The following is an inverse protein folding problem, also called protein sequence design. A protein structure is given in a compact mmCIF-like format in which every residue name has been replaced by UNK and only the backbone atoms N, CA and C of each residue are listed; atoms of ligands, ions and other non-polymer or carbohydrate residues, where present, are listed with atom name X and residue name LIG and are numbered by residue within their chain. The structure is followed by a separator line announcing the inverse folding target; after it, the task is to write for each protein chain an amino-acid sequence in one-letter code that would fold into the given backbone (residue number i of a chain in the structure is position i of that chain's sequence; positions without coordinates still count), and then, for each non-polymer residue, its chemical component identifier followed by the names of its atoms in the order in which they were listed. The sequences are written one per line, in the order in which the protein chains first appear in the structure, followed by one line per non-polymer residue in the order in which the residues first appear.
data_IF_068750802034
#
_entry.id   IF_068750802034
#
_cell.length_a   1.000
_cell.length_b   1.000
_cell.length_c   1.000
_cell.angle_alpha   90.00
_cell.angle_beta   90.00
_cell.angle_gamma   90.00
#
_symmetry.space_group_name_H-M   'P 1'
#
loop_
_entity.id
_entity.type
_entity.pdbx_description
1 polymer ?
#
# COMPACT_ATOMS: atom_id res chain seq x y z
N UNK A 1 -34.27 -25.20 4.27
CA UNK A 1 -34.75 -23.27 3.44
C UNK A 1 -34.09 -22.20 4.46
N UNK A 2 -35.24 -22.55 5.44
CA UNK A 2 -35.44 -21.58 6.13
C UNK A 2 -34.67 -20.68 7.25
N UNK A 3 -33.46 -21.37 7.87
CA UNK A 3 -32.56 -22.21 8.35
C UNK A 3 -31.41 -21.27 7.63
N UNK A 4 -31.18 -21.71 6.25
CA UNK A 4 -29.84 -21.55 5.67
C UNK A 4 -29.98 -20.05 5.09
N UNK A 5 -31.46 -19.43 4.75
CA UNK A 5 -31.71 -18.56 4.17
C UNK A 5 -31.50 -17.13 5.09
N UNK A 6 -31.47 -17.22 6.95
CA UNK A 6 -31.07 -16.52 7.43
C UNK A 6 -29.94 -16.32 8.31
N UNK A 7 -29.29 -17.52 7.81
CA UNK A 7 -27.49 -17.29 7.92
C UNK A 7 -27.02 -16.75 7.02
N UNK A 8 -27.43 -16.92 5.58
CA UNK A 8 -26.92 -16.10 4.68
C UNK A 8 -27.45 -14.50 4.84
N UNK A 9 -28.48 -14.28 5.01
CA UNK A 9 -28.82 -12.92 5.62
C UNK A 9 -27.79 -12.20 7.03
N UNK A 10 -28.09 -12.63 7.63
CA UNK A 10 -26.91 -12.41 8.79
C UNK A 10 -25.18 -12.56 8.68
N UNK A 11 -25.26 -13.04 7.65
CA UNK A 11 -23.26 -13.06 6.91
C UNK A 11 -22.95 -11.67 6.20
N UNK A 12 -24.36 -11.25 4.96
CA UNK A 12 -24.71 -9.88 4.23
C UNK A 12 -24.91 -9.06 5.36
N UNK A 13 -25.25 -9.18 6.11
CA UNK A 13 -25.62 -7.91 7.19
C UNK A 13 -24.27 -7.39 8.46
N UNK A 14 -23.70 -8.68 8.59
CA UNK A 14 -22.13 -8.65 9.67
C UNK A 14 -21.06 -7.77 7.88
N UNK A 15 -21.53 -8.00 7.15
CA UNK A 15 -20.46 -7.52 6.15
C UNK A 15 -20.68 -5.94 5.57
N UNK A 16 -21.47 -5.89 5.52
CA UNK A 16 -22.19 -4.06 5.50
C UNK A 16 -22.17 -3.72 6.75
N UNK A 17 -22.01 -4.33 7.69
CA UNK A 17 -21.62 -3.26 9.20
C UNK A 17 -20.24 -3.57 9.30
N UNK A 18 -19.40 -4.20 8.82
CA UNK A 18 -17.88 -3.97 8.67
C UNK A 18 -17.61 -3.17 7.73
N UNK A 19 -18.22 -3.04 6.72
CA UNK A 19 -17.88 -2.09 5.43
C UNK A 19 -18.41 -0.62 6.17
N UNK A 20 -19.05 -0.05 7.05
CA UNK A 20 -19.84 1.09 7.47
C UNK A 20 -18.69 1.21 8.58
N UNK A 21 -18.16 0.37 9.26
CA UNK A 21 -17.41 0.53 10.24
C UNK A 21 -16.14 1.26 9.70
N UNK A 22 -15.52 0.37 8.56
CA UNK A 22 -14.47 0.82 7.79
C UNK A 22 -14.72 2.22 7.18
N UNK A 23 -16.14 2.63 6.38
CA UNK A 23 -16.34 3.95 6.05
C UNK A 23 -16.27 5.04 7.03
N UNK A 24 -16.40 4.42 8.77
CA UNK A 24 -16.69 5.40 9.48
C UNK A 24 -15.11 5.69 10.22
N UNK A 25 -14.83 4.35 9.97
CA UNK A 25 -13.12 4.63 10.72
C UNK A 25 -11.87 5.72 9.49
N UNK A 26 -12.16 5.67 8.65
CA UNK A 26 -11.72 6.25 7.37
C UNK A 26 -12.43 7.62 7.39
N UNK A 27 -13.58 8.19 7.41
CA UNK A 27 -14.01 9.40 7.85
C UNK A 27 -14.04 9.87 9.01
N UNK A 28 -13.70 8.84 9.94
CA UNK A 28 -12.91 9.54 11.73
C UNK A 28 -11.30 9.96 11.25
N UNK A 29 -10.68 9.94 10.40
CA UNK A 29 -8.90 9.38 9.85
C UNK A 29 -8.96 11.12 8.97
N UNK A 30 -9.41 11.15 8.41
CA UNK A 30 -10.04 12.78 8.06
C UNK A 30 -9.97 13.57 8.56
N UNK A 31 -11.52 13.80 9.00
CA UNK A 31 -11.69 14.49 10.26
C UNK A 31 -10.90 14.53 11.52
N UNK A 32 -9.80 14.02 11.78
CA UNK A 32 -8.90 13.78 12.81
C UNK A 32 -8.15 14.62 12.07
N UNK A 33 -7.14 14.27 11.18
CA UNK A 33 -5.80 14.76 10.05
C UNK A 33 -6.51 16.39 9.62
N UNK A 34 -7.68 16.39 9.75
CA UNK A 34 -7.94 18.01 9.21
C UNK A 34 -8.09 18.51 10.72
N UNK A 35 -8.37 18.16 11.69
CA UNK A 35 -8.38 19.17 13.08
C UNK A 35 -7.07 18.82 13.72
N UNK A 36 -6.07 17.83 13.92
CA UNK A 36 -4.91 18.16 13.75
C UNK A 36 -4.12 19.49 12.67
N UNK A 37 -4.21 19.37 11.47
CA UNK A 37 -3.46 20.24 10.68
C UNK A 37 -4.29 21.52 11.09
N UNK A 38 -5.53 21.77 11.15
CA UNK A 38 -6.24 23.14 11.71
C UNK A 38 -5.45 23.83 12.73
N UNK A 39 -5.15 22.73 14.13
CA UNK A 39 -4.59 23.26 15.38
C UNK A 39 -3.14 23.44 14.87
N UNK A 40 -2.30 22.71 14.48
CA UNK A 40 -0.83 23.05 13.89
C UNK A 40 -0.53 24.52 13.34
N UNK A 41 -1.98 24.77 12.25
CA UNK A 41 -1.81 26.43 11.71
C UNK A 41 -2.49 27.52 12.59
N UNK A 42 -3.08 27.21 13.26
CA UNK A 42 -4.03 28.66 14.34
C UNK A 42 -2.93 28.36 15.58
N UNK A 43 -1.91 27.22 16.04
CA UNK A 43 -1.08 27.05 16.86
C UNK A 43 0.25 27.95 16.13
N UNK A 44 0.69 27.89 14.64
CA UNK A 44 1.45 28.77 14.13
C UNK A 44 1.21 29.88 13.95
N UNK A 45 -0.36 30.39 13.65
CA UNK A 45 -0.44 31.70 13.98
C UNK A 45 -0.67 32.59 15.33
N UNK A 46 -0.95 31.56 16.37
CA UNK A 46 -1.37 32.42 17.76
C UNK A 46 0.32 32.57 18.45
N UNK A 47 1.32 31.57 17.84
CA UNK A 47 2.82 31.63 18.77
C UNK A 47 4.03 31.63 17.63
N UNK A 48 3.74 31.80 16.63
CA UNK A 48 4.42 31.95 15.38
C UNK A 48 4.60 33.57 15.49
N UNK A 49 5.39 34.00 15.46
CA UNK A 49 5.45 35.67 15.40
C UNK A 49 6.21 36.24 14.13
N UNK A 50 5.73 35.19 12.83
CA UNK A 50 5.89 35.39 11.22
C UNK A 50 4.91 36.40 11.04
N UNK A 51 5.64 37.58 11.27
CA UNK A 51 5.55 39.41 9.91
C UNK A 51 6.11 38.71 8.93
N UNK A 52 5.02 38.50 7.87
CA UNK A 52 4.97 38.13 6.39
C UNK A 52 5.20 39.78 6.04
N UNK A 53 6.52 39.97 5.88
CA UNK A 53 6.71 41.37 5.03
C UNK A 53 5.97 41.05 3.80
N UNK A 54 4.90 41.11 3.53
CA UNK A 54 4.45 41.33 2.17
C UNK A 54 4.94 42.31 1.26
N UNK A 55 6.04 42.38 0.64
CA UNK A 55 6.64 43.77 -0.38
C UNK A 55 5.61 43.47 -0.80
N UNK A 56 5.44 45.17 -1.08
CA UNK A 56 4.70 45.32 -2.39
C UNK A 56 4.81 44.40 -3.84
N UNK A 57 4.06 43.78 -4.74
CA UNK A 57 3.90 43.08 -5.08
C UNK A 57 4.54 43.69 -6.57
N UNK A 58 5.54 43.40 -7.53
CA UNK A 58 5.51 44.66 -9.25
C UNK A 58 5.50 43.19 -10.19
N UNK A 59 5.18 43.02 -10.91
CA UNK A 59 5.42 42.54 -12.30
C UNK A 59 6.62 41.74 -12.52
N UNK A 60 8.03 43.00 -12.10
CA UNK A 60 9.47 42.52 -12.36
C UNK A 60 9.87 41.85 -11.65
N UNK A 61 8.92 41.56 -9.81
CA UNK A 61 9.18 40.39 -9.30
C UNK A 61 8.93 38.78 -9.37
N UNK A 62 8.48 39.02 -10.13
CA UNK A 62 7.86 37.45 -10.65
C UNK A 62 9.31 36.73 -10.75
N UNK A 63 8.89 35.66 -10.25
CA UNK A 63 10.46 34.58 -10.04
C UNK A 63 10.41 34.07 -11.38
N UNK A 64 11.83 33.97 -12.44
CA UNK A 64 11.80 33.20 -13.50
C UNK A 64 10.95 31.62 -13.15
N UNK A 65 10.15 31.32 -14.21
CA UNK A 65 9.27 30.12 -14.41
C UNK A 65 10.57 28.60 -13.93
N UNK A 66 10.64 28.25 -12.92
CA UNK A 66 11.32 27.21 -12.45
C UNK A 66 11.05 26.05 -13.97
N UNK A 67 12.11 26.01 -14.25
CA UNK A 67 11.87 24.49 -15.24
C UNK A 67 11.18 23.21 -14.92
N UNK A 68 10.14 23.03 -15.32
CA UNK A 68 8.89 22.25 -15.15
C UNK A 68 9.33 20.73 -15.29
N UNK A 69 10.74 20.50 -15.95
CA UNK A 69 11.45 19.55 -16.04
C UNK A 69 11.70 18.86 -14.53
N UNK A 70 11.79 19.43 -13.63
CA UNK A 70 12.23 18.89 -12.38
C UNK A 70 11.60 19.08 -10.94
N UNK A 71 9.92 19.58 -11.10
CA UNK A 71 8.71 19.26 -10.12
C UNK A 71 8.32 18.35 -10.51
N UNK A 72 7.74 17.53 -9.19
CA UNK A 72 6.94 16.35 -8.91
C UNK A 72 5.54 17.19 -9.06
N UNK A 73 4.75 16.31 -10.19
CA UNK A 73 3.40 16.55 -10.15
C UNK A 73 2.71 15.69 -8.74
N UNK A 74 1.78 16.75 -8.41
CA UNK A 74 1.06 16.69 -6.88
C UNK A 74 -0.07 15.17 -7.10
N UNK A 75 -0.18 14.89 -8.43
CA UNK A 75 -0.89 13.65 -8.84
C UNK A 75 -0.27 12.03 -8.91
N UNK A 76 1.20 12.22 -8.84
CA UNK A 76 2.08 10.90 -8.74
C UNK A 76 2.08 10.57 -7.29
N UNK A 77 3.04 11.09 -6.27
CA UNK A 77 2.12 10.88 -4.97
C UNK A 77 0.80 10.68 -4.60
N UNK A 78 -0.24 11.31 -4.92
CA UNK A 78 -1.58 10.77 -4.53
C UNK A 78 -2.11 9.92 -4.56
N UNK A 79 -1.62 9.08 -6.11
CA UNK A 79 -1.72 8.23 -6.77
C UNK A 79 -1.47 6.97 -6.17
N UNK A 80 -0.10 6.72 -5.82
CA UNK A 80 0.85 6.40 -5.12
C UNK A 80 0.12 5.92 -3.92
N UNK A 81 -0.23 7.33 -3.16
CA UNK A 81 -0.98 6.56 -1.49
C UNK A 81 -2.26 6.13 -2.17
N UNK A 82 -3.03 6.64 -2.86
CA UNK A 82 -4.45 5.94 -2.68
C UNK A 82 -4.22 4.44 -3.29
N UNK A 83 -3.52 4.02 -4.17
CA UNK A 83 -3.53 2.60 -4.40
C UNK A 83 -2.82 1.91 -3.19
N UNK A 84 -1.83 2.55 -2.37
CA UNK A 84 -1.07 1.56 -1.70
C UNK A 84 -2.21 1.23 -0.20
N UNK A 85 -2.65 2.60 -0.39
CA UNK A 85 -4.10 1.88 0.64
C UNK A 85 -4.93 1.73 0.51
N UNK A 86 -5.37 1.25 -0.92
CA UNK A 86 -6.46 0.65 -1.32
C UNK A 86 -6.06 -0.92 -1.02
N UNK A 87 -4.70 -1.39 -2.01
CA UNK A 87 -3.97 -2.26 -2.26
C UNK A 87 -4.03 -3.11 -0.70
N UNK A 88 -3.42 -2.53 0.50
CA UNK A 88 -2.86 -2.70 1.79
C UNK A 88 -4.45 -3.26 2.25
N UNK A 89 -5.57 -2.55 2.26
CA UNK A 89 -7.03 -2.69 2.58
C UNK A 89 -7.52 -4.14 2.24
N UNK A 90 -7.32 -4.42 1.01
CA UNK A 90 -7.62 -5.26 -0.10
C UNK A 90 -6.82 -6.18 0.72
N UNK A 91 -5.31 -6.05 1.08
CA UNK A 91 -4.38 -7.63 2.02
C UNK A 91 -5.23 -7.57 2.54
N UNK A 92 -5.30 -6.74 3.63
CA UNK A 92 -5.39 -7.32 5.28
C UNK A 92 -6.97 -7.57 5.48
N UNK A 93 -7.60 -6.92 4.57
CA UNK A 93 -9.27 -7.49 5.15
C UNK A 93 -10.11 -8.37 4.24
N UNK A 94 -9.30 -8.54 3.46
CA UNK A 94 -10.16 -9.21 1.90
C UNK A 94 -9.07 -10.10 1.12
N UNK A 95 -8.19 -10.57 2.39
CA UNK A 95 -7.09 -11.84 1.46
C UNK A 95 -8.11 -12.72 1.10
N UNK A 96 -8.60 -13.09 1.12
CA UNK A 96 -9.97 -14.15 1.21
C UNK A 96 -10.15 -14.33 -0.74
N UNK A 97 -10.33 -12.98 -1.30
CA UNK A 97 -10.22 -12.84 -2.69
C UNK A 97 -8.82 -12.77 -3.67
N UNK A 98 -7.81 -13.02 -3.26
CA UNK A 98 -6.58 -13.39 -3.58
C UNK A 98 -6.78 -14.90 -3.35
N UNK A 99 -6.94 -15.29 -4.47
CA UNK A 99 -6.95 -16.55 -4.88
C UNK A 99 -7.56 -17.13 -6.04
N UNK A 100 -7.52 -18.73 -6.07
CA UNK A 100 -7.75 -19.58 -7.30
C UNK A 100 -9.15 -19.08 -7.09
N UNK A 101 -9.56 -18.89 -8.32
CA UNK A 101 -11.42 -19.49 -8.12
C UNK A 101 -11.93 -20.30 -9.06
N UNK A 102 -12.63 -21.34 -8.13
CA UNK A 102 -13.08 -22.27 -8.58
C UNK A 102 -14.22 -22.27 -8.92
N UNK A 103 -14.67 -22.32 -10.84
CA UNK A 103 -16.08 -22.80 -11.20
C UNK A 103 -16.25 -24.15 -11.80
N UNK A 104 -17.80 -23.93 -10.97
CA UNK A 104 -18.44 -25.36 -11.50
C UNK A 104 -19.76 -25.19 -12.21
N UNK A 105 -20.29 -25.72 -13.72
CA UNK A 105 -20.85 -25.11 -14.36
C UNK A 105 -21.21 -23.83 -15.03
N UNK A 106 -20.59 -22.42 -14.72
CA UNK A 106 -20.52 -21.34 -14.47
C UNK A 106 -20.88 -20.89 -13.46
N UNK A 107 -21.25 -21.40 -12.28
CA UNK A 107 -21.30 -20.98 -11.20
C UNK A 107 -19.88 -20.88 -10.51
N UNK A 108 -19.87 -19.83 -9.39
CA UNK A 108 -18.53 -19.48 -8.46
C UNK A 108 -18.52 -20.99 -7.29
N UNK A 109 -17.87 -21.49 -7.16
CA UNK A 109 -18.35 -22.94 -5.59
C UNK A 109 -17.38 -22.12 -4.70
N UNK A 110 -16.00 -21.96 -4.89
CA UNK A 110 -15.64 -21.37 -3.94
C UNK A 110 -14.12 -20.96 -3.90
N UNK A 111 -13.05 -20.27 -3.19
CA UNK A 111 -12.14 -19.78 -3.67
C UNK A 111 -10.64 -20.21 -2.69
N UNK A 112 -9.68 -20.78 -3.43
CA UNK A 112 -8.49 -20.99 -2.45
C UNK A 112 -7.98 -20.26 -1.70
N UNK A 113 -7.31 -19.52 -1.20
CA UNK A 113 -7.27 -18.37 -0.74
C UNK A 113 -5.47 -19.20 -0.61
N UNK A 114 -4.82 -17.53 -1.54
CA UNK A 114 -3.11 -17.46 -1.11
C UNK A 114 -2.33 -17.83 0.14
N UNK A 115 -3.30 -16.82 1.22
CA UNK A 115 -2.46 -16.10 1.93
C UNK A 115 -3.33 -16.89 3.49
N UNK A 116 -2.26 -17.10 4.52
CA UNK A 116 -3.58 -17.25 5.69
C UNK A 116 -3.79 -16.09 5.98
N UNK A 117 -5.07 -15.79 6.32
CA UNK A 117 -6.09 -14.88 7.48
C UNK A 117 -5.37 -14.91 8.76
N UNK A 118 -4.79 -15.83 9.55
CA UNK A 118 -4.13 -15.76 10.39
C UNK A 118 -2.78 -15.55 10.48
N UNK A 119 -2.09 -15.49 9.18
CA UNK A 119 -0.67 -15.32 9.12
C UNK A 119 -1.19 -13.59 8.79
N UNK A 120 -1.55 -12.95 8.02
CA UNK A 120 -1.58 -11.55 7.95
C UNK A 120 -2.20 -10.86 8.82
N UNK A 121 -2.96 -11.39 9.75
CA UNK A 121 -3.12 -10.76 11.68
C UNK A 121 -2.21 -10.96 11.99
N UNK A 122 -1.08 -12.03 12.48
CA UNK A 122 0.76 -11.99 12.71
C UNK A 122 1.56 -11.00 12.44
N UNK A 123 1.26 -10.93 10.94
CA UNK A 123 2.38 -9.79 10.55
C UNK A 123 1.66 -8.11 10.09
N UNK A 124 0.46 -8.27 10.53
CA UNK A 124 -0.24 -7.00 10.86
C UNK A 124 0.72 -5.33 11.05
N UNK A 125 1.26 -5.47 12.13
CA UNK A 125 2.17 -4.44 12.73
C UNK A 125 3.86 -4.23 11.38
N UNK A 126 3.97 -5.38 10.71
CA UNK A 126 4.86 -5.16 9.43
C UNK A 126 4.28 -4.89 8.67
N UNK A 127 2.92 -4.84 8.29
CA UNK A 127 2.71 -5.34 6.74
C UNK A 127 1.74 -3.03 6.99
N UNK A 128 1.57 -2.76 8.50
CA UNK A 128 1.23 -1.79 8.32
C UNK A 128 2.93 -0.91 8.48
N UNK A 129 3.52 -0.82 8.90
CA UNK A 129 4.67 -0.32 9.00
C UNK A 129 5.15 -0.05 7.55
N UNK A 130 5.11 -1.16 6.65
CA UNK A 130 5.47 -1.38 5.30
C UNK A 130 4.38 0.29 4.36
N UNK A 131 3.30 0.12 4.92
CA UNK A 131 2.23 0.93 4.08
C UNK A 131 2.82 2.66 4.64
N UNK A 132 2.91 2.30 5.97
CA UNK A 132 3.44 3.69 6.71
C UNK A 132 4.59 4.73 5.72
N UNK A 133 5.63 3.96 5.78
CA UNK A 133 6.57 4.12 5.17
C UNK A 133 6.27 4.82 3.75
N UNK A 134 5.51 3.87 3.60
CA UNK A 134 5.25 3.92 1.54
C UNK A 134 4.31 5.38 1.65
N UNK A 135 3.26 5.63 2.60
CA UNK A 135 2.52 6.75 2.73
C UNK A 135 3.76 8.10 3.18
N UNK A 136 4.67 8.16 3.83
CA UNK A 136 5.14 9.36 4.35
C UNK A 136 6.40 9.15 3.33
N UNK A 137 6.80 8.33 2.63
CA UNK A 137 7.44 8.78 1.16
C UNK A 137 7.00 9.15 0.33
N UNK A 138 5.91 8.96 -0.11
CA UNK A 138 4.91 10.05 -1.05
C UNK A 138 4.80 11.35 -0.48
N UNK A 139 4.14 11.20 0.86
CA UNK A 139 3.91 12.43 1.55
C UNK A 139 5.22 13.56 1.39
N UNK A 140 5.98 13.31 1.24
CA UNK A 140 7.45 13.93 1.64
C UNK A 140 8.18 14.83 0.03
N UNK A 141 7.54 13.59 -0.88
CA UNK A 141 7.79 13.72 -1.93
C UNK A 141 6.95 14.83 -2.83
N UNK A 142 5.38 14.79 -2.12
CA UNK A 142 4.36 15.87 -2.42
C UNK A 142 4.40 17.57 -1.21
N UNK A 143 5.00 17.42 -0.46
CA UNK A 143 5.68 18.73 0.72
C UNK A 143 6.91 19.26 -0.42
N UNK A 144 7.74 18.45 -1.10
CA UNK A 144 9.07 19.12 -1.33
C UNK A 144 8.98 19.57 -2.56
N UNK A 145 8.22 18.67 -3.51
CA UNK A 145 7.85 19.43 -4.77
C UNK A 145 8.96 19.28 -6.10
N UNK A 146 9.98 19.04 -5.72
CA UNK A 146 10.71 19.43 -6.56
C UNK A 146 12.14 18.12 -5.99
N UNK A 147 12.79 17.48 -7.48
CA UNK A 147 13.72 16.71 -7.24
C UNK A 147 15.08 17.30 -6.79
N UNK A 148 15.14 16.72 -4.99
CA UNK A 148 17.02 17.09 -4.83
C UNK A 148 17.82 15.87 -4.43
N UNK A 149 18.88 15.90 -4.47
CA UNK A 149 19.88 15.13 -4.13
C UNK A 149 19.47 14.32 -2.19
N UNK A 150 18.96 15.14 -1.52
CA UNK A 150 18.93 15.46 -0.61
C UNK A 150 17.73 14.19 -0.56
N UNK A 151 16.34 14.81 -1.33
CA UNK A 151 15.00 14.00 -1.17
C UNK A 151 15.24 12.41 -1.79
N UNK A 152 16.08 12.52 -3.12
CA UNK A 152 16.81 10.90 -3.06
C UNK A 152 17.50 10.09 -2.65
N UNK A 153 18.54 10.48 -1.61
CA UNK A 153 18.90 10.23 -0.26
C UNK A 153 17.50 9.43 0.43
N UNK A 154 16.88 10.06 0.76
CA UNK A 154 15.98 9.90 1.62
C UNK A 154 14.87 8.82 1.39
N UNK A 155 14.93 9.02 0.52
CA UNK A 155 14.00 8.20 -0.13
C UNK A 155 14.76 6.57 -0.96
N UNK A 156 15.85 6.72 -0.85
CA UNK A 156 16.75 5.57 -1.19
C UNK A 156 16.93 4.76 0.47
N UNK A 157 16.89 5.47 2.17
CA UNK A 157 16.84 4.73 3.19
C UNK A 157 15.21 4.26 3.70
N UNK A 158 14.13 4.69 3.28
CA UNK A 158 12.87 4.45 2.89
C UNK A 158 13.04 3.04 2.47
N UNK A 159 13.16 3.22 1.00
CA UNK A 159 13.11 1.79 0.58
C UNK A 159 13.91 0.76 0.67
N UNK A 160 14.90 0.86 1.19
CA UNK A 160 15.99 0.12 2.36
C UNK A 160 15.40 -0.19 3.71
N UNK A 161 14.33 0.52 3.87
CA UNK A 161 13.54 -0.40 4.96
C UNK A 161 12.83 -0.66 4.35
N UNK A 162 12.34 -0.83 3.99
CA UNK A 162 10.63 -0.53 3.02
C UNK A 162 11.08 -2.73 2.63
N UNK A 163 12.37 -2.30 2.14
CA UNK A 163 12.81 -3.71 1.64
C UNK A 163 13.11 -5.12 2.43
N UNK A 164 13.55 -4.56 3.80
CA UNK A 164 13.82 -5.49 4.90
C UNK A 164 12.31 -6.14 5.53
N UNK A 165 11.53 -4.73 5.72
CA UNK A 165 10.09 -5.18 5.79
C UNK A 165 9.38 -5.92 5.00
N UNK A 166 9.54 -6.31 3.69
CA UNK A 166 9.13 -6.69 2.45
C UNK A 166 9.46 -8.06 2.25
N UNK A 167 10.64 -8.03 3.14
CA UNK A 167 11.71 -9.57 2.98
C UNK A 167 11.35 -10.23 4.97
N UNK A 168 11.12 -10.13 5.29
CA UNK A 168 10.65 -10.05 6.68
C UNK A 168 8.85 -10.78 6.78
N UNK A 169 8.51 -9.84 6.06
CA UNK A 169 6.75 -10.69 5.39
C UNK A 169 6.81 -11.56 4.81
N UNK A 170 7.88 -11.72 3.07
CA UNK A 170 7.04 -12.57 2.43
C UNK A 170 7.53 -13.75 2.46
N UNK A 171 9.01 -13.93 3.30
CA UNK A 171 9.55 -15.23 3.30
C UNK A 171 8.81 -15.41 4.97
N UNK A 172 8.06 -14.71 5.34
CA UNK A 172 7.27 -15.52 6.39
C UNK A 172 6.89 -16.94 6.30
N UNK A 173 6.97 -18.17 6.31
CA UNK A 173 5.85 -18.83 5.78
C UNK A 173 4.38 -19.27 6.27
N UNK A 174 4.13 -18.36 8.02
CA UNK A 174 2.88 -17.94 8.13
C UNK A 174 2.16 -17.48 7.52
N UNK A 175 2.49 -16.34 6.58
CA UNK A 175 2.04 -15.80 5.64
C UNK A 175 1.19 -16.45 4.51
N UNK A 176 1.59 -17.63 3.91
CA UNK A 176 0.80 -18.44 3.20
C UNK A 176 0.17 -19.32 3.35
N UNK A 177 -1.12 -19.56 3.09
CA UNK A 177 -2.00 -20.62 3.38
C UNK A 177 -0.88 -22.32 3.43
N UNK A 178 -0.85 -23.19 4.24
CA UNK A 178 -0.49 -23.38 4.37
C UNK A 178 -0.73 -25.17 3.73
N UNK A 179 -2.55 -24.62 3.54
CA UNK A 179 -3.34 -25.93 2.81
C UNK A 179 -3.57 -25.33 1.18
N UNK A 180 -2.61 -24.67 1.12
CA UNK A 180 -2.97 -24.03 -0.33
C UNK A 180 -2.81 -24.98 -1.41
N UNK A 181 -2.37 -25.80 -1.79
CA UNK A 181 -1.78 -26.49 -2.43
C UNK A 181 -2.97 -28.26 -2.78
N UNK A 182 -2.81 -28.47 -1.16
CA UNK A 182 -4.02 -29.68 -1.08
C UNK A 182 -5.08 -28.97 -1.15
N UNK A 183 -5.70 -27.79 -0.75
CA UNK A 183 -7.12 -27.43 -0.82
C UNK A 183 -7.29 -27.22 -2.47
N UNK A 184 -6.17 -26.74 -3.14
CA UNK A 184 -5.95 -26.42 -4.42
C UNK A 184 -6.57 -27.88 -5.06
N UNK A 185 -5.98 -28.96 -4.94
CA UNK A 185 -5.79 -30.51 -5.59
C UNK A 185 -7.43 -30.90 -5.11
N UNK A 186 -8.00 -30.82 -4.63
CA UNK A 186 -9.42 -30.86 -4.14
C UNK A 186 -10.42 -30.41 -4.55
N UNK A 187 -10.53 -29.21 -5.63
CA UNK A 187 -11.32 -28.91 -6.40
C UNK A 187 -11.00 -29.48 -7.65
N UNK A 188 -10.33 -30.00 -8.10
CA UNK A 188 -10.02 -30.92 -9.05
C UNK A 188 -9.71 -30.07 -10.75
N UNK A 189 -9.20 -28.71 -9.97
CA UNK A 189 -8.55 -27.97 -10.89
C UNK A 189 -7.39 -28.16 -11.63
N UNK A 190 -6.76 -29.23 -10.30
CA UNK A 190 -5.30 -29.21 -11.20
C UNK A 190 -5.10 -30.99 -11.04
N UNK A 191 -3.98 -31.11 -11.57
CA UNK A 191 -3.90 -32.17 -11.88
C UNK A 191 -2.74 -33.17 -10.60
N UNK A 192 -2.63 -34.13 -10.53
CA UNK A 192 -1.62 -34.84 -9.66
C UNK A 192 0.17 -34.56 -10.47
N UNK A 193 0.29 -34.33 -11.75
CA UNK A 193 1.61 -33.88 -12.35
C UNK A 193 2.03 -32.58 -11.75
N UNK A 194 0.77 -31.60 -11.95
CA UNK A 194 0.84 -30.36 -11.88
C UNK A 194 0.79 -29.89 -10.02
N UNK A 195 -0.06 -30.63 -9.76
CA UNK A 195 0.51 -30.66 -7.71
C UNK A 195 1.57 -30.67 -7.82
N UNK A 196 2.42 -32.20 -8.12
CA UNK A 196 3.79 -32.04 -7.54
C UNK A 196 4.98 -31.10 -7.96
N UNK A 197 4.39 -30.50 -9.10
CA UNK A 197 4.91 -29.57 -9.50
C UNK A 197 4.96 -28.37 -8.64
N UNK A 198 3.97 -27.97 -7.97
CA UNK A 198 3.80 -26.80 -7.19
C UNK A 198 4.24 -27.00 -6.02
N UNK A 199 3.60 -28.13 -5.24
CA UNK A 199 4.80 -28.73 -3.80
C UNK A 199 6.30 -28.32 -4.10
N UNK A 200 6.76 -29.27 -4.76
CA UNK A 200 7.96 -29.04 -4.69
C UNK A 200 8.61 -27.49 -5.51
N UNK A 201 7.83 -26.22 -5.85
CA UNK A 201 8.74 -25.35 -6.17
C UNK A 201 7.87 -23.96 -5.27
N UNK A 202 6.83 -24.83 -4.54
CA UNK A 202 6.11 -23.56 -3.19
C UNK A 202 6.72 -22.11 -2.82
N UNK A 203 7.95 -22.98 -2.50
CA UNK A 203 9.39 -22.14 -1.67
C UNK A 203 9.55 -20.83 -2.91
N UNK A 204 9.74 -21.24 -4.23
CA UNK A 204 10.93 -20.54 -5.14
C UNK A 204 9.58 -19.51 -5.79
N UNK A 205 7.71 -19.82 -6.03
CA UNK A 205 7.20 -19.35 -6.57
C UNK A 205 6.93 -18.21 -5.15
N UNK A 206 6.94 -18.50 -3.92
CA UNK A 206 6.39 -17.30 -3.25
C UNK A 206 7.21 -16.52 -2.42
N UNK A 207 8.85 -16.79 -2.96
CA UNK A 207 10.25 -15.96 -3.06
C UNK A 207 10.16 -15.08 -4.04
N UNK A 208 9.22 -15.53 -5.67
CA UNK A 208 9.10 -14.76 -6.22
C UNK A 208 8.56 -13.44 -6.40
N UNK A 209 7.70 -13.44 -5.25
CA UNK A 209 7.19 -12.39 -5.26
C UNK A 209 7.97 -11.26 -4.37
N UNK A 210 9.18 -11.39 -4.02
CA UNK A 210 10.37 -10.96 -2.86
C UNK A 210 11.45 -10.33 -4.04
N UNK A 211 11.44 -11.13 -5.08
CA UNK A 211 12.46 -10.22 -6.25
C UNK A 211 11.45 -9.03 -6.64
N UNK A 212 10.28 -9.21 -7.07
CA UNK A 212 9.95 -8.51 -7.39
C UNK A 212 9.49 -6.99 -6.95
N UNK A 213 8.86 -7.51 -5.71
CA UNK A 213 9.07 -5.97 -4.71
C UNK A 213 10.24 -5.29 -4.72
N UNK A 214 11.50 -5.80 -4.14
CA UNK A 214 12.97 -5.37 -4.32
C UNK A 214 13.43 -5.20 -5.61
N UNK A 215 13.07 -5.47 -6.96
CA UNK A 215 13.39 -4.91 -7.97
C UNK A 215 12.56 -3.52 -8.60
N UNK A 216 11.45 -3.62 -7.75
CA UNK A 216 10.46 -2.11 -7.76
C UNK A 216 11.11 -1.12 -6.85
N UNK A 217 11.60 -1.51 -5.69
CA UNK A 217 12.91 -0.41 -4.81
C UNK A 217 13.43 0.07 -5.32
N UNK A 218 14.53 -1.41 -6.01
CA UNK A 218 15.54 -0.64 -6.63
C UNK A 218 15.38 0.07 -7.64
N UNK A 219 14.58 0.00 -8.46
CA UNK A 219 14.43 1.01 -9.23
C UNK A 219 13.91 2.46 -9.17
N UNK A 220 12.81 2.38 -7.85
CA UNK A 220 12.72 4.08 -7.48
C UNK A 220 14.04 4.19 -6.90
N UNK A 221 14.81 3.78 -6.32
CA UNK A 221 15.80 4.22 -5.71
C UNK A 221 16.72 4.89 -6.36
N UNK A 222 16.75 4.14 -7.52
CA UNK A 222 17.87 4.54 -9.21
C UNK A 222 17.25 5.76 -9.54
N UNK A 223 16.00 5.55 -9.95
CA UNK A 223 15.07 6.81 -10.35
C UNK A 223 15.19 7.92 -9.59
N UNK A 224 14.67 8.51 -7.92
CA UNK A 224 15.14 9.20 -7.10
C UNK A 224 16.50 9.78 -7.35
N UNK A 225 17.19 9.17 -7.01
CA UNK A 225 18.96 9.28 -7.03
C UNK A 225 18.97 10.43 -8.26
N UNK A 226 19.05 9.41 -9.70
CA UNK A 226 19.06 10.55 -10.94
C UNK A 226 18.44 11.42 -11.07
N UNK A 227 17.49 11.36 -10.90
CA UNK A 227 16.47 12.92 -10.77
C UNK A 227 16.96 14.35 -9.68
N UNK A 228 17.52 13.65 -8.46
CA UNK A 228 17.92 14.50 -8.08
C UNK A 228 19.06 14.75 -8.39
N UNK A 229 19.69 14.49 -8.62
CA UNK A 229 21.66 14.66 -9.54
C UNK A 229 21.60 15.92 -10.72
N UNK A 230 20.52 15.22 -11.29
CA UNK A 230 19.89 16.02 -12.95
C UNK A 230 19.34 17.30 -12.57
N UNK A 231 18.57 17.46 -11.25
CA UNK A 231 18.63 19.08 -10.69
C UNK A 231 19.20 19.97 -10.14
N UNK A 232 20.57 19.45 -9.73
CA UNK A 232 22.02 20.31 -9.48
C UNK A 232 22.67 20.89 -10.61
N UNK A 233 22.29 20.31 -11.52
CA UNK A 233 23.21 20.96 -13.11
C UNK A 233 21.98 21.62 -13.33
#
# INVERSE_FOLDING_TARGET
TTHEFKHTFKNIRTRIENMLEFVGGVSGGILQSFAIITIIFALNERFAKVKIDLKEWSPKDLPEIPEKKYRIKPAEPLFSIFFNVLFTLIFVFNNHWIGVYHFDQGELISIVPIFSATGIQQLLPYILGLTVLSILKDGVKFLVGKWTVFLGVLIGIVNMISILLAIAIFTNPVLWNPNFVTELYATGIVTGDIMDLLERNWVLLTNGFIYIFVFGYIVDTISSLVKGFKNKR
#
